data_IF_663390643758
#
_entry.id   IF_663390643758
#
_cell.length_a   1.000
_cell.length_b   1.000
_cell.length_c   1.000
_cell.angle_alpha   90.00
_cell.angle_beta   90.00
_cell.angle_gamma   90.00
#
_symmetry.space_group_name_H-M   'P 1'
#
loop_
_entity.id
_entity.type
_entity.pdbx_description
1 polymer ?
#
# COMPACT_ATOMS: atom_id res chain seq x y z
N UNK A 1 -2.85 -1.20 -20.28
CA UNK A 1 -2.84 -2.73 -19.26
C UNK A 1 -3.17 -1.87 -17.68
N UNK A 2 -4.33 -2.97 -17.36
CA UNK A 2 -5.05 -3.39 -16.19
C UNK A 2 -4.07 -2.78 -14.65
N UNK A 3 -4.51 -2.10 -14.04
CA UNK A 3 -3.85 -2.64 -12.70
C UNK A 3 -4.40 -3.89 -12.16
N UNK A 4 -3.18 -4.31 -11.71
CA UNK A 4 -3.62 -5.85 -10.72
C UNK A 4 -3.08 -6.08 -9.40
N UNK A 5 -3.96 -6.99 -8.54
CA UNK A 5 -3.67 -6.73 -7.10
C UNK A 5 -2.54 -7.49 -7.05
N UNK A 6 -1.87 -6.75 -6.20
CA UNK A 6 0.21 -7.38 -6.15
C UNK A 6 -0.46 -8.46 -4.99
N UNK A 7 0.81 -9.59 -5.66
CA UNK A 7 0.60 -10.70 -4.18
C UNK A 7 1.28 -10.16 -3.04
N UNK A 8 0.51 -10.65 -1.54
CA UNK A 8 1.25 -10.94 -0.64
C UNK A 8 2.69 -11.43 -0.63
N UNK A 9 3.82 -10.69 0.16
CA UNK A 9 4.85 -11.06 -0.20
C UNK A 9 5.39 -12.64 1.38
N UNK A 10 4.16 -12.55 1.95
CA UNK A 10 4.25 -13.71 2.57
C UNK A 10 3.16 -13.80 3.05
N UNK A 11 2.43 -15.46 3.37
CA UNK A 11 1.16 -15.98 3.61
C UNK A 11 0.47 -15.84 4.52
N UNK A 12 -0.98 -15.45 3.74
CA UNK A 12 -1.71 -14.76 4.95
C UNK A 12 -1.84 -15.37 6.66
N UNK A 13 -1.45 -16.13 6.96
CA UNK A 13 -1.13 -16.18 8.47
C UNK A 13 -0.01 -16.42 8.83
N UNK A 14 0.99 -15.81 8.19
CA UNK A 14 2.30 -15.89 8.61
C UNK A 14 2.69 -14.54 9.30
N UNK A 15 1.86 -13.37 10.06
CA UNK A 15 2.14 -12.64 10.49
C UNK A 15 1.10 -12.58 12.31
N UNK A 16 0.41 -13.93 12.24
CA UNK A 16 0.33 -14.52 13.70
C UNK A 16 0.82 -14.58 14.74
N UNK A 17 0.99 -14.28 15.80
CA UNK A 17 -0.65 -13.76 16.13
C UNK A 17 -0.41 -12.05 15.91
N UNK A 18 0.27 -11.52 16.42
CA UNK A 18 0.33 -10.06 15.96
C UNK A 18 -0.75 -9.64 15.08
N UNK A 19 -0.77 -10.39 14.04
CA UNK A 19 -1.97 -9.66 12.89
C UNK A 19 -2.50 -11.17 12.46
N UNK A 20 -3.80 -11.01 12.52
CA UNK A 20 -4.53 -12.74 12.44
C UNK A 20 -4.87 -12.71 11.02
N UNK A 21 -4.45 -14.02 10.15
CA UNK A 21 -5.16 -14.26 9.11
C UNK A 21 -6.40 -13.70 8.73
N UNK A 22 -7.43 -14.11 9.23
CA UNK A 22 -8.96 -13.32 8.97
C UNK A 22 -8.82 -11.71 9.20
N UNK A 23 -7.73 -10.82 9.71
CA UNK A 23 -7.62 -9.72 9.56
C UNK A 23 -7.16 -9.62 8.03
N UNK A 24 -5.88 -10.36 7.69
CA UNK A 24 -4.82 -10.54 6.14
C UNK A 24 -6.29 -11.00 5.36
N UNK A 25 -6.99 -11.63 5.30
CA UNK A 25 -7.99 -12.03 4.28
C UNK A 25 -8.76 -10.78 4.14
N UNK A 26 -9.47 -10.30 4.61
CA UNK A 26 -10.36 -9.05 4.63
C UNK A 26 -9.56 -7.86 4.08
N UNK A 27 -8.79 -7.44 4.87
CA UNK A 27 -7.95 -6.18 4.86
C UNK A 27 -7.26 -6.51 3.05
N UNK A 28 -6.44 -7.33 2.55
CA UNK A 28 -6.00 -7.80 1.22
C UNK A 28 -7.02 -8.44 0.24
N UNK A 29 -7.80 -9.55 0.30
CA UNK A 29 -8.40 -10.05 -0.42
C UNK A 29 -9.56 -8.98 -0.75
N UNK A 30 -10.22 -8.30 0.44
CA UNK A 30 -11.45 -7.99 -0.23
C UNK A 30 -10.81 -6.17 0.04
N UNK A 31 -10.43 -5.59 0.75
CA UNK A 31 -10.45 -3.79 1.01
C UNK A 31 -9.19 -3.74 -0.37
N UNK A 32 -8.24 -4.18 -0.54
CA UNK A 32 -6.81 -3.81 -1.22
C UNK A 32 -7.64 -4.19 -2.38
N UNK A 33 -8.17 -5.30 -2.56
CA UNK A 33 -8.67 -5.58 -4.05
C UNK A 33 -10.06 -4.95 -4.53
N UNK A 34 -10.89 -4.53 -3.55
CA UNK A 34 -12.02 -3.56 -3.91
C UNK A 34 -10.87 -2.18 -4.53
N UNK A 35 -9.76 -1.25 -3.98
CA UNK A 35 -9.30 -0.42 -4.46
C UNK A 35 -8.87 -0.53 -6.07
N UNK A 36 -8.29 -1.96 -6.02
CA UNK A 36 -7.64 -2.31 -7.34
C UNK A 36 -9.18 -2.55 -8.07
N UNK A 37 -9.90 -3.08 -8.23
CA UNK A 37 -11.02 -3.39 -9.02
C UNK A 37 -11.79 -1.83 -9.41
N UNK A 38 -12.13 -1.13 -8.24
CA UNK A 38 -12.28 0.48 -8.66
C UNK A 38 -11.88 1.41 -9.36
N UNK A 39 -10.50 0.99 -9.18
CA UNK A 39 -9.55 2.24 -9.85
C UNK A 39 -9.55 1.71 -11.27
N UNK A 40 -9.48 -0.34 -11.44
CA UNK A 40 -9.85 0.07 -13.06
C UNK A 40 -11.32 0.54 -13.54
N UNK A 41 -12.31 0.25 -13.48
CA UNK A 41 -13.40 1.07 -13.54
C UNK A 41 -13.28 2.78 -13.43
N UNK A 42 -12.42 3.13 -12.88
CA UNK A 42 -12.94 4.87 -12.99
C UNK A 42 -11.53 5.70 -13.94
N UNK A 43 -10.45 4.28 -14.18
CA UNK A 43 -9.32 5.03 -15.19
C UNK A 43 -9.65 4.52 -16.74
N UNK A 44 -10.94 3.42 -16.71
CA UNK A 44 -11.27 2.62 -18.33
C UNK A 44 -11.54 3.69 -18.89
N UNK A 45 -11.19 4.18 -19.88
CA UNK A 45 -11.65 4.42 -21.11
C UNK A 45 -11.11 6.68 -21.01
N UNK A 46 -10.24 6.83 -19.89
CA UNK A 46 -10.13 8.15 -19.84
C UNK A 46 -8.21 8.46 -20.28
N UNK A 47 -8.12 9.52 -19.70
CA UNK A 47 -6.54 9.65 -20.01
C UNK A 47 -5.59 9.25 -18.91
N UNK A 48 -6.51 8.40 -18.04
CA UNK A 48 -5.59 7.90 -17.30
C UNK A 48 -5.00 6.28 -17.30
N UNK A 49 -6.08 6.05 -17.99
CA UNK A 49 -5.60 4.60 -18.42
C UNK A 49 -4.13 3.90 -19.68
N UNK A 50 -3.89 3.15 -18.43
CA UNK A 50 -2.51 2.55 -19.11
C UNK A 50 -0.98 3.48 -18.23
N UNK A 51 -1.53 4.64 -17.16
CA UNK A 51 -0.21 4.96 -16.63
C UNK A 51 0.60 4.09 -15.34
N UNK A 52 0.93 4.18 -15.18
CA UNK A 52 1.26 3.35 -13.94
C UNK A 52 0.75 4.24 -12.38
N UNK A 53 1.05 3.51 -11.03
CA UNK A 53 -0.20 4.06 -10.68
C UNK A 53 -0.05 5.00 -9.53
N UNK A 54 1.79 5.41 -9.39
CA UNK A 54 2.48 6.82 -9.21
C UNK A 54 2.12 7.83 -9.91
N UNK A 55 1.77 7.72 -11.22
CA UNK A 55 1.39 8.67 -12.25
C UNK A 55 0.17 9.30 -12.51
N UNK A 56 -0.97 8.15 -11.83
CA UNK A 56 -2.25 8.43 -11.51
C UNK A 56 -2.49 9.34 -10.62
N UNK A 57 -1.69 8.55 -9.16
CA UNK A 57 -1.57 9.38 -8.01
C UNK A 57 -1.14 10.69 -7.99
N UNK A 58 -0.16 11.20 -8.66
CA UNK A 58 0.22 12.38 -8.95
C UNK A 58 -0.38 13.71 -9.89
N UNK A 59 -1.03 12.65 -10.99
CA UNK A 59 -1.52 13.15 -12.01
C UNK A 59 -2.97 13.56 -10.82
N UNK A 60 -3.93 13.16 -10.32
CA UNK A 60 -5.06 13.73 -9.85
C UNK A 60 -5.08 14.40 -8.03
N UNK A 61 -3.71 14.50 -7.98
CA UNK A 61 -3.53 14.74 -6.76
C UNK A 61 -4.18 16.31 -6.64
N UNK A 62 -5.30 16.63 -5.26
CA UNK A 62 -5.62 18.04 -5.01
C UNK A 62 -6.70 18.08 -5.88
N UNK A 63 -7.26 17.64 -6.82
CA UNK A 63 -7.78 17.66 -8.18
C UNK A 63 -9.15 17.21 -7.07
N UNK A 64 -10.42 18.17 -6.68
CA UNK A 64 -11.93 17.80 -6.23
C UNK A 64 -12.77 16.93 -6.93
N UNK A 65 -12.46 17.25 -8.22
CA UNK A 65 -13.58 16.54 -9.58
C UNK A 65 -12.76 15.44 -9.89
N UNK A 66 -11.46 14.97 -9.10
CA UNK A 66 -10.66 13.33 -9.51
C UNK A 66 -10.75 12.73 -8.20
N UNK A 67 -11.29 13.14 -7.17
CA UNK A 67 -11.11 12.65 -5.71
C UNK A 67 -11.36 11.26 -5.47
N UNK A 68 -12.23 10.63 -6.23
CA UNK A 68 -12.73 9.33 -6.06
C UNK A 68 -11.31 8.34 -7.00
N UNK A 69 -10.94 8.83 -8.36
CA UNK A 69 -9.39 8.34 -8.92
C UNK A 69 -8.45 8.43 -7.50
N UNK A 70 -8.11 9.22 -6.93
CA UNK A 70 -6.94 9.77 -6.12
C UNK A 70 -7.46 9.14 -4.37
N UNK A 71 -8.31 8.56 -3.97
CA UNK A 71 -8.45 8.00 -3.27
C UNK A 71 -8.55 6.36 -3.77
N UNK A 72 -9.14 5.53 -4.85
CA UNK A 72 -8.65 4.67 -5.05
C UNK A 72 -6.96 4.30 -5.46
N UNK A 73 -6.40 4.57 -5.98
CA UNK A 73 -5.14 5.14 -6.53
C UNK A 73 -3.95 5.27 -5.42
N UNK A 74 -4.22 6.01 -4.43
CA UNK A 74 -3.89 6.40 -3.58
C UNK A 74 -3.80 4.89 -2.69
N UNK A 75 -4.72 4.07 -2.06
CA UNK A 75 -5.10 3.31 -1.54
C UNK A 75 -4.59 2.37 -1.92
N UNK A 76 -4.62 1.80 -3.52
CA UNK A 76 -3.88 0.46 -4.21
C UNK A 76 -1.94 0.72 -3.55
N UNK A 77 -1.60 2.10 -3.28
CA UNK A 77 -0.61 2.41 -3.20
C UNK A 77 0.35 2.06 -2.43
N UNK A 78 -0.60 2.56 -0.88
CA UNK A 78 -0.79 2.65 0.53
C UNK A 78 -0.84 1.22 0.87
N UNK A 79 -1.58 0.61 0.46
CA UNK A 79 -2.07 -1.37 0.98
C UNK A 79 -0.60 -1.47 0.47
N UNK A 80 -0.12 -1.70 -1.03
CA UNK A 80 1.15 -2.24 -1.47
C UNK A 80 2.37 -2.06 -0.62
N UNK A 81 2.59 -0.99 -0.09
CA UNK A 81 3.73 -0.75 0.47
C UNK A 81 2.99 -0.79 2.46
N UNK A 82 1.85 -1.00 3.11
CA UNK A 82 2.41 -1.23 4.04
C UNK A 82 2.45 -3.13 4.42
N UNK A 83 1.98 -4.12 3.12
CA UNK A 83 2.29 -5.05 3.07
C UNK A 83 4.08 -5.31 3.14
N UNK A 84 4.67 -4.64 2.38
CA UNK A 84 6.04 -4.61 2.35
C UNK A 84 6.37 -3.82 3.61
N UNK A 85 5.90 -3.01 4.38
CA UNK A 85 6.36 -2.87 5.83
C UNK A 85 6.60 -3.96 6.87
N UNK A 86 5.84 -4.94 6.36
CA UNK A 86 5.72 -6.20 7.79
C UNK A 86 6.53 -7.36 7.21
N UNK A 87 7.46 -7.90 8.20
CA UNK A 87 7.79 -9.22 8.03
C UNK A 87 7.44 -10.24 9.06
N UNK A 88 7.02 -11.74 8.87
CA UNK A 88 7.25 -12.82 10.20
C UNK A 88 7.85 -12.68 10.55
N UNK A 89 7.92 -12.56 12.30
CA UNK A 89 8.79 -12.43 13.31
C UNK A 89 9.95 -11.22 13.39
N UNK A 90 8.95 -9.91 12.88
CA UNK A 90 9.77 -8.64 12.67
C UNK A 90 9.84 -8.16 13.62
N UNK A 91 9.59 -6.33 13.75
CA UNK A 91 10.30 -6.36 14.69
C UNK A 91 11.52 -5.92 15.33
N UNK A 92 11.87 -5.52 16.38
CA UNK A 92 13.21 -5.45 17.33
C UNK A 92 13.73 -3.78 16.80
N UNK A 93 15.11 -3.42 16.58
CA UNK A 93 15.46 -1.65 16.19
C UNK A 93 15.78 -1.94 15.22
N UNK A 94 15.78 -1.20 13.97
CA UNK A 94 16.83 -1.01 12.74
C UNK A 94 17.66 -1.13 13.57
N UNK A 95 19.22 -1.35 12.18
CA UNK A 95 20.53 -0.94 11.97
C UNK A 95 20.95 -0.37 10.93
N UNK A 96 22.43 -0.11 11.11
CA UNK A 96 22.60 0.60 10.20
C UNK A 96 22.68 2.21 10.03
N UNK A 97 22.15 2.53 8.48
CA UNK A 97 22.03 3.77 8.13
C UNK A 97 20.75 4.43 8.23
N UNK A 98 19.95 3.42 8.67
CA UNK A 98 18.45 3.57 9.35
C UNK A 98 18.19 4.03 10.78
N UNK A 99 19.11 3.24 11.71
CA UNK A 99 19.42 3.78 12.93
C UNK A 99 20.47 5.00 13.27
N UNK A 100 21.36 4.68 12.57
CA UNK A 100 22.42 6.37 12.60
C UNK A 100 21.17 7.62 12.46
N UNK A 101 20.47 7.49 11.41
CA UNK A 101 19.42 8.36 10.85
C UNK A 101 18.13 8.81 12.55
N UNK A 102 17.99 7.24 12.76
CA UNK A 102 16.77 8.04 13.63
C UNK A 102 17.69 8.52 15.00
N UNK A 103 18.96 7.87 15.37
CA UNK A 103 19.74 8.91 16.60
C UNK A 103 19.59 9.99 16.83
N UNK A 104 19.97 10.57 15.12
CA UNK A 104 20.92 12.03 15.29
C UNK A 104 19.47 12.42 14.88
N UNK A 105 18.32 12.14 14.69
CA UNK A 105 16.99 12.99 14.31
C UNK A 105 16.20 13.22 15.29
N UNK A 106 16.22 11.56 16.51
CA UNK A 106 15.05 12.00 17.27
C UNK A 106 16.28 11.41 18.58
N UNK A 107 17.40 11.26 18.80
CA UNK A 107 17.82 11.33 19.71
C UNK A 107 17.91 9.39 20.80
N UNK A 108 17.43 9.01 19.63
CA UNK A 108 17.29 7.77 19.82
C UNK A 108 15.76 7.16 19.13
N UNK A 109 15.93 5.61 19.86
CA UNK A 109 14.69 4.93 19.05
C UNK A 109 13.71 4.35 20.25
N UNK A 110 13.92 4.56 21.61
CA UNK A 110 12.90 4.73 22.33
C UNK A 110 11.94 6.03 22.51
#
# INVERSE_FOLDING_TARGET
>A
MTFELPALPWAEDALEPAYSARTVSFHYGKHHKAYVDKLNELTAGTDLEGKSLEDVVMAVAGKADKQAVFNNAAQVWNHTFFWHSMTPGGGGRPAGDLAARIDAAWGGYD
#
